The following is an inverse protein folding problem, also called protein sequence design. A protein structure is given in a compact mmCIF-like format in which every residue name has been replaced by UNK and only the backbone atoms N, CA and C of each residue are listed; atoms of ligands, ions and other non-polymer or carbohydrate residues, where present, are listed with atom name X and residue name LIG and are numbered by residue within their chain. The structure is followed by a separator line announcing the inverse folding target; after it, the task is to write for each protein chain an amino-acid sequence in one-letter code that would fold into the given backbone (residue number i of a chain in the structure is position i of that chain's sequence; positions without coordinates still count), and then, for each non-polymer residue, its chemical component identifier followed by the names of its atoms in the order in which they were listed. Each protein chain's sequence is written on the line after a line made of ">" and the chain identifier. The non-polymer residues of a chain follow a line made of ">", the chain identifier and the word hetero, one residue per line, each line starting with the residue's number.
data_IF_006629668323
#
_entry.id   IF_006629668323
#
_cell.length_a   1.000
_cell.length_b   1.000
_cell.length_c   1.000
_cell.angle_alpha   90.00
_cell.angle_beta   90.00
_cell.angle_gamma   90.00
#
_symmetry.space_group_name_H-M   'P 1'
#
loop_
_entity.id
_entity.type
_entity.pdbx_description
1 polymer ?
#
# COMPACT_ATOMS: atom_id res chain seq x y z
N UNK A 1 1.70 9.80 -22.25
CA UNK A 1 1.19 10.14 -22.83
C UNK A 1 0.54 12.11 -22.18
N UNK A 2 0.34 12.01 -21.14
CA UNK A 2 -0.54 12.63 -20.43
C UNK A 2 0.30 13.83 -19.49
N UNK A 3 1.40 13.14 -18.73
CA UNK A 3 2.11 14.12 -18.20
C UNK A 3 3.49 14.97 -18.29
N UNK A 4 3.98 14.24 -19.68
CA UNK A 4 5.43 14.30 -20.36
C UNK A 4 5.26 15.10 -21.61
N UNK A 5 4.27 15.55 -21.96
CA UNK A 5 4.06 15.85 -23.44
C UNK A 5 3.64 15.03 -24.57
N UNK A 6 4.01 13.39 -24.12
CA UNK A 6 4.44 12.70 -25.25
C UNK A 6 5.96 12.18 -24.89
N UNK A 7 7.24 12.87 -23.77
CA UNK A 7 8.00 12.18 -23.46
C UNK A 7 7.89 11.11 -23.16
N UNK A 8 9.17 10.26 -23.87
CA UNK A 8 9.20 8.47 -23.33
C UNK A 8 9.75 8.39 -21.94
N UNK A 9 8.57 7.27 -20.55
CA UNK A 9 8.71 7.73 -19.37
C UNK A 9 9.63 6.41 -19.27
N UNK A 10 11.15 6.31 -19.22
CA UNK A 10 11.84 5.35 -19.26
C UNK A 10 12.05 4.18 -17.60
N UNK A 11 11.60 3.37 -17.31
CA UNK A 11 12.51 2.45 -16.13
C UNK A 11 13.61 1.66 -16.04
N UNK A 12 14.68 2.06 -16.21
CA UNK A 12 15.72 1.41 -16.62
C UNK A 12 16.41 0.41 -15.69
N UNK A 13 15.93 0.22 -14.64
CA UNK A 13 16.49 -0.91 -13.40
C UNK A 13 15.65 -0.73 -12.15
N UNK A 14 15.65 -2.28 -12.15
CA UNK A 14 14.97 -2.62 -10.29
C UNK A 14 16.29 -3.01 -9.55
N UNK A 15 16.32 -2.48 -8.63
CA UNK A 15 17.15 -2.73 -7.44
C UNK A 15 16.56 -2.27 -5.86
N UNK A 16 17.13 -2.42 -5.28
CA UNK A 16 17.19 -2.68 -3.78
C UNK A 16 18.21 -1.79 -2.88
N UNK A 17 17.98 -2.08 -1.17
CA UNK A 17 19.16 -1.76 -0.86
C UNK A 17 20.31 -3.21 -0.63
N UNK A 18 19.36 -4.23 -0.86
CA UNK A 18 19.53 -5.63 -0.20
C UNK A 18 20.37 -6.04 -1.66
N UNK A 19 20.01 -5.65 -2.87
CA UNK A 19 20.96 -6.06 -4.19
C UNK A 19 20.55 -5.64 -5.17
N UNK A 20 21.41 -5.83 -6.39
CA UNK A 20 20.78 -5.07 -7.64
C UNK A 20 20.10 -6.68 -8.77
N UNK A 21 19.32 -6.50 -9.00
CA UNK A 21 18.27 -7.30 -9.66
C UNK A 21 18.43 -7.36 -11.08
N UNK A 22 18.12 -6.25 -12.06
CA UNK A 22 17.64 -6.38 -13.03
C UNK A 22 18.07 -5.28 -13.74
N UNK A 23 17.78 -5.24 -15.47
CA UNK A 23 17.79 -3.70 -16.03
C UNK A 23 17.10 -4.11 -17.33
N UNK A 24 16.01 -3.14 -17.64
CA UNK A 24 14.84 -3.42 -18.54
C UNK A 24 16.14 -2.87 -19.92
N UNK A 25 15.75 -3.78 -21.09
CA UNK A 25 16.40 -3.76 -21.66
C UNK A 25 15.45 -3.93 -22.71
N UNK A 26 14.22 -2.86 -22.78
CA UNK A 26 13.49 -2.35 -23.57
C UNK A 26 13.47 -1.14 -23.11
N UNK A 27 14.48 -0.11 -23.03
CA UNK A 27 13.99 0.72 -22.16
C UNK A 27 12.83 2.36 -22.39
N UNK A 28 12.31 1.46 -24.19
CA UNK A 28 10.86 2.91 -24.52
C UNK A 28 9.58 2.08 -24.61
N UNK A 29 10.19 0.75 -23.80
CA UNK A 29 8.33 -0.14 -23.63
C UNK A 29 7.03 1.01 -22.90
N UNK A 30 6.04 0.75 -23.25
CA UNK A 30 5.00 1.55 -22.17
C UNK A 30 5.14 1.30 -21.26
N UNK A 31 5.14 1.88 -19.67
CA UNK A 31 4.78 1.74 -18.43
C UNK A 31 4.77 0.71 -17.89
N UNK A 32 3.14 -0.05 -18.73
CA UNK A 32 2.46 -0.81 -18.24
C UNK A 32 3.50 -2.25 -18.80
N UNK A 33 4.16 -2.14 -19.75
CA UNK A 33 4.81 -3.24 -20.39
C UNK A 33 6.09 -3.16 -19.46
N UNK A 34 6.70 -2.65 -18.88
CA UNK A 34 8.22 -2.68 -18.41
C UNK A 34 8.49 -4.28 -17.82
N UNK A 35 9.82 -4.80 -17.92
CA UNK A 35 10.16 -5.88 -17.66
C UNK A 35 11.44 -5.62 -17.52
N UNK A 36 12.07 -6.25 -16.49
CA UNK A 36 13.30 -6.02 -15.75
C UNK A 36 14.26 -7.36 -16.43
N UNK A 37 15.21 -7.59 -16.64
CA UNK A 37 15.85 -9.18 -16.85
C UNK A 37 16.90 -8.89 -16.05
N UNK A 38 16.82 -10.31 -15.00
CA UNK A 38 17.55 -10.89 -14.28
C UNK A 38 19.25 -10.33 -14.56
N UNK A 39 19.88 -10.49 -13.89
CA UNK A 39 21.58 -10.30 -13.73
C UNK A 39 22.21 -11.18 -13.09
N UNK A 40 22.26 -12.54 -13.69
CA UNK A 40 22.74 -13.79 -12.52
C UNK A 40 23.58 -13.69 -11.79
N UNK A 41 24.88 -12.68 -12.17
CA UNK A 41 26.22 -12.41 -11.58
C UNK A 41 25.76 -11.82 -10.41
N UNK A 42 24.77 -11.03 -9.97
CA UNK A 42 24.52 -9.60 -9.05
C UNK A 42 24.52 -10.66 -7.37
N UNK A 43 23.61 -11.55 -7.52
CA UNK A 43 23.39 -12.20 -6.60
C UNK A 43 22.50 -13.78 -6.65
N UNK A 44 22.50 -14.77 -6.04
CA UNK A 44 21.93 -16.03 -6.19
C UNK A 44 20.06 -15.68 -5.71
N UNK A 45 19.49 -16.32 -6.66
CA UNK A 45 18.45 -15.73 -6.65
C UNK A 45 17.15 -17.16 -6.70
N UNK A 46 16.68 -17.14 -5.64
CA UNK A 46 15.28 -18.35 -5.78
C UNK A 46 14.19 -17.49 -5.64
N UNK A 47 12.75 -18.58 -5.92
CA UNK A 47 11.79 -17.74 -5.94
C UNK A 47 10.72 -18.78 -5.22
N UNK A 48 9.68 -17.86 -5.17
CA UNK A 48 8.58 -18.64 -3.83
C UNK A 48 7.07 -18.26 -4.66
N UNK A 49 6.21 -19.78 -5.59
CA UNK A 49 5.48 -19.28 -5.89
C UNK A 49 4.42 -18.81 -5.03
N UNK A 50 3.54 -17.85 -5.81
CA UNK A 50 2.22 -16.92 -5.40
C UNK A 50 0.85 -17.20 -6.18
N UNK A 51 -0.11 -17.48 -5.49
CA UNK A 51 -1.37 -18.26 -6.48
C UNK A 51 -1.50 -16.37 -6.11
N UNK A 52 -2.42 -15.81 -7.60
CA UNK A 52 -3.09 -14.66 -7.92
C UNK A 52 -4.53 -15.14 -8.51
N UNK A 53 -4.50 -16.22 -8.81
CA UNK A 53 -5.62 -16.68 -9.49
C UNK A 53 -6.62 -17.19 -8.27
N UNK A 54 -6.97 -16.78 -7.64
CA UNK A 54 -8.23 -16.82 -6.51
C UNK A 54 -8.83 -15.63 -5.63
N UNK A 55 -9.78 -15.38 -5.92
CA UNK A 55 -10.85 -14.40 -5.27
C UNK A 55 -11.18 -14.41 -3.71
N UNK A 56 -10.55 -14.12 -3.22
CA UNK A 56 -11.35 -14.17 -1.73
C UNK A 56 -11.08 -15.20 -1.14
N UNK A 57 -9.55 -15.50 -0.86
CA UNK A 57 -8.56 -15.83 0.32
C UNK A 57 -7.68 -15.13 0.98
N UNK A 58 -8.32 -14.62 1.62
CA UNK A 58 -7.44 -14.03 2.63
C UNK A 58 -7.19 -14.59 3.39
N UNK A 59 -6.20 -15.99 3.45
CA UNK A 59 -6.27 -17.00 4.24
C UNK A 59 -4.59 -18.00 4.25
N UNK A 60 -3.22 -17.35 4.25
CA UNK A 60 -2.47 -18.63 5.35
C UNK A 60 -2.63 -19.92 4.23
N UNK A 61 -2.20 -19.97 2.72
CA UNK A 61 -2.40 -21.01 2.07
C UNK A 61 -0.35 -21.01 1.42
N UNK A 62 0.60 -21.00 3.05
CA UNK A 62 2.14 -21.19 3.21
C UNK A 62 1.65 -22.50 2.54
N UNK A 63 0.98 -23.20 1.22
CA UNK A 63 1.88 -24.14 0.57
C UNK A 63 3.11 -23.58 0.12
N UNK A 64 4.52 -24.44 1.33
CA UNK A 64 5.17 -24.15 0.68
C UNK A 64 5.66 -24.55 -0.60
N UNK A 65 5.35 -24.52 -1.98
CA UNK A 65 6.23 -24.94 -2.90
C UNK A 65 7.78 -24.10 -3.01
N UNK A 66 8.29 -25.56 -2.71
CA UNK A 66 9.64 -25.37 -2.70
C UNK A 66 10.75 -24.23 -3.96
N UNK A 67 11.30 -23.58 -3.45
CA UNK A 67 11.67 -22.62 -4.04
C UNK A 67 12.20 -22.74 -5.41
N UNK A 68 12.32 -22.67 -6.48
CA UNK A 68 12.71 -22.49 -8.13
C UNK A 68 13.94 -21.66 -8.15
N UNK A 69 14.97 -21.94 -8.56
CA UNK A 69 15.88 -21.37 -8.97
C UNK A 69 15.50 -20.26 -10.28
N UNK A 70 16.59 -19.68 -10.27
CA UNK A 70 16.05 -18.60 -11.50
C UNK A 70 15.98 -19.20 -12.97
N UNK A 71 16.30 -20.39 -13.15
CA UNK A 71 16.04 -21.11 -14.53
C UNK A 71 15.01 -22.04 -14.72
N UNK A 72 14.27 -22.04 -13.58
CA UNK A 72 13.44 -22.47 -13.55
C UNK A 72 11.81 -21.86 -13.58
N UNK A 73 11.77 -20.52 -13.26
CA UNK A 73 11.01 -19.64 -13.11
C UNK A 73 9.62 -20.30 -14.43
N UNK A 74 8.53 -20.08 -14.38
CA UNK A 74 7.42 -20.21 -15.68
C UNK A 74 6.79 -18.79 -15.75
N UNK A 75 6.54 -18.93 -17.18
CA UNK A 75 6.05 -18.02 -17.98
C UNK A 75 4.60 -17.76 -17.39
N UNK A 76 4.22 -16.18 -17.44
CA UNK A 76 2.76 -16.31 -16.57
C UNK A 76 2.56 -16.35 -14.93
N UNK A 77 3.94 -17.22 -14.75
CA UNK A 77 3.57 -17.06 -12.82
C UNK A 77 3.93 -15.99 -12.33
N UNK A 78 3.20 -16.08 -10.93
CA UNK A 78 3.57 -14.88 -10.09
C UNK A 78 4.89 -15.35 -8.96
N UNK A 79 5.98 -15.06 -8.40
CA UNK A 79 6.75 -15.77 -7.96
C UNK A 79 7.31 -14.00 -6.47
N UNK A 80 7.55 -14.69 -5.60
CA UNK A 80 8.14 -13.78 -4.47
C UNK A 80 9.63 -14.01 -4.50
N UNK A 81 10.73 -12.84 -4.62
CA UNK A 81 11.65 -13.27 -5.14
C UNK A 81 12.75 -13.25 -3.58
N UNK A 82 13.63 -13.90 -3.24
CA UNK A 82 14.48 -14.68 -2.25
C UNK A 82 16.10 -14.39 -2.95
N UNK A 83 17.06 -13.42 -2.22
CA UNK A 83 18.30 -13.27 -2.55
C UNK A 83 19.16 -13.91 -1.74
N UNK A 84 19.90 -14.80 -2.15
CA UNK A 84 21.43 -15.17 -1.54
C UNK A 84 22.39 -13.93 -2.17
N UNK A 85 23.08 -13.03 -0.79
CA UNK A 85 24.06 -11.72 -1.19
C UNK A 85 26.03 -12.19 -0.69
N UNK A 86 26.49 -12.00 -1.94
CA UNK A 86 27.85 -11.78 -0.90
C UNK A 86 28.23 -10.99 0.61
N UNK A 87 27.33 -9.93 0.84
CA UNK A 87 27.42 -9.37 1.84
C UNK A 87 26.86 -9.92 3.21
N UNK A 88 26.38 -11.73 2.57
CA UNK A 88 25.80 -12.18 3.91
C UNK A 88 24.46 -12.50 4.31
N UNK A 89 23.32 -11.72 3.48
CA UNK A 89 22.30 -12.24 3.25
C UNK A 89 21.88 -13.57 2.57
N UNK A 90 21.25 -14.78 3.57
CA UNK A 90 20.91 -15.99 2.89
C UNK A 90 19.54 -16.46 2.97
N UNK A 91 19.36 -16.38 1.75
CA UNK A 91 18.00 -16.87 1.20
C UNK A 91 17.19 -16.02 1.66
N UNK A 92 17.36 -14.41 1.76
CA UNK A 92 16.17 -13.43 2.36
C UNK A 92 15.21 -12.94 1.28
N UNK A 93 14.05 -12.94 2.11
CA UNK A 93 12.80 -12.74 1.34
C UNK A 93 12.93 -11.47 1.15
N UNK A 94 12.81 -10.85 0.27
CA UNK A 94 12.72 -9.35 -0.37
C UNK A 94 11.14 -8.97 0.03
N UNK A 95 10.42 -9.71 0.01
CA UNK A 95 8.72 -9.32 -0.32
C UNK A 95 8.43 -8.86 -1.54
N UNK A 96 8.91 -8.60 -2.53
CA UNK A 96 8.61 -7.95 -3.77
C UNK A 96 7.96 -9.57 -4.92
N UNK A 97 6.99 -8.98 -5.42
CA UNK A 97 6.31 -10.06 -6.27
C UNK A 97 6.64 -9.91 -7.64
N UNK A 98 6.90 -10.93 -8.22
CA UNK A 98 7.30 -10.74 -9.73
C UNK A 98 6.64 -11.32 -10.89
N UNK A 99 5.87 -11.01 -11.67
CA UNK A 99 5.40 -12.14 -12.86
C UNK A 99 6.32 -11.67 -13.91
N UNK A 100 6.56 -13.68 -14.00
CA UNK A 100 7.52 -13.90 -15.57
C UNK A 100 6.37 -13.10 -16.44
N UNK A 101 7.29 -12.26 -17.31
CA UNK A 101 6.85 -12.10 -18.90
C UNK A 101 7.89 -12.57 -19.91
N UNK A 102 8.56 -13.08 -19.89
CA UNK A 102 8.97 -13.59 -21.14
C UNK A 102 10.80 -14.28 -20.65
N UNK A 103 11.50 -14.13 -21.73
CA UNK A 103 13.05 -14.53 -21.39
C UNK A 103 13.83 -13.87 -22.38
N UNK A 104 15.04 -13.41 -22.33
CA UNK A 104 16.03 -12.87 -22.78
C UNK A 104 16.83 -13.78 -22.88
N UNK A 105 17.30 -14.30 -24.27
CA UNK A 105 17.88 -15.88 -23.93
C UNK A 105 17.61 -16.99 -23.22
N UNK A 106 18.46 -17.28 -22.08
CA UNK A 106 18.20 -17.82 -20.93
C UNK A 106 17.68 -17.45 -19.74
N UNK A 107 18.09 -15.54 -19.55
CA UNK A 107 17.59 -14.99 -18.45
C UNK A 107 16.57 -14.94 -18.08
N UNK A 108 15.23 -15.03 -16.92
CA UNK A 108 14.27 -14.59 -17.15
C UNK A 108 13.99 -12.77 -16.83
N UNK A 109 12.58 -12.35 -17.48
CA UNK A 109 12.72 -11.24 -17.66
C UNK A 109 11.17 -11.29 -16.81
N UNK A 110 11.24 -9.98 -15.54
CA UNK A 110 10.09 -9.76 -14.59
C UNK A 110 9.59 -8.86 -15.26
N UNK A 111 8.10 -8.58 -14.47
CA UNK A 111 7.37 -7.32 -14.76
C UNK A 111 7.05 -7.44 -13.12
N UNK A 112 7.27 -5.84 -12.25
CA UNK A 112 6.92 -6.24 -11.18
C UNK A 112 5.68 -5.57 -11.01
N UNK A 113 5.30 -6.41 -9.71
CA UNK A 113 3.70 -6.63 -9.32
C UNK A 113 3.44 -5.42 -8.33
N UNK A 114 4.05 -6.08 -7.15
CA UNK A 114 3.81 -5.90 -6.08
C UNK A 114 4.54 -5.64 -4.79
N UNK A 115 4.90 -4.92 -3.70
CA UNK A 115 5.44 -5.48 -2.72
C UNK A 115 4.72 -5.68 -1.71
N UNK A 116 4.66 -7.11 -1.28
CA UNK A 116 3.69 -7.19 -0.10
C UNK A 116 3.66 -6.38 1.16
N UNK A 117 2.48 -6.80 1.83
CA UNK A 117 2.15 -6.08 2.64
C UNK A 117 2.21 -4.31 3.02
N UNK A 118 2.63 -3.68 1.99
CA UNK A 118 2.65 -2.43 2.01
C UNK A 118 1.32 -1.95 1.37
N UNK A 119 0.37 -1.14 2.19
CA UNK A 119 -0.75 -0.40 2.02
C UNK A 119 -0.75 1.17 1.68
N UNK A 120 -0.02 1.69 1.91
CA UNK A 120 0.14 3.34 1.73
C UNK A 120 2.04 3.54 1.51
N UNK A 121 2.04 4.31 0.18
CA UNK A 121 2.93 4.68 -0.56
C UNK A 121 2.68 5.60 -1.42
N UNK A 122 3.70 6.96 -0.92
CA UNK A 122 3.58 8.19 -1.94
C UNK A 122 4.86 8.39 -2.81
N UNK A 123 6.35 7.97 -2.00
CA UNK A 123 7.28 8.18 -2.46
C UNK A 123 8.54 6.83 -2.21
N UNK A 124 9.20 7.07 -1.57
CA UNK A 124 10.11 5.66 -0.89
C UNK A 124 9.70 5.15 0.75
N UNK A 125 8.50 5.91 1.03
CA UNK A 125 7.83 5.60 2.19
C UNK A 125 6.88 4.27 1.73
N UNK A 126 7.05 3.36 3.00
CA UNK A 126 6.18 2.17 2.65
C UNK A 126 5.68 1.38 3.84
N UNK A 127 4.22 2.21 4.18
CA UNK A 127 3.39 1.76 5.48
C UNK A 127 3.10 0.56 5.07
N UNK A 128 2.77 -0.21 6.01
CA UNK A 128 2.20 -1.98 6.08
C UNK A 128 1.14 -1.75 7.14
N UNK A 129 0.17 -2.69 6.71
CA UNK A 129 -1.63 -2.53 7.58
C UNK A 129 -1.14 -2.25 8.81
N UNK A 130 -0.25 -3.40 9.07
CA UNK A 130 0.39 -3.06 10.68
C UNK A 130 0.17 -1.88 10.94
N UNK A 131 0.96 -1.10 10.71
CA UNK A 131 2.01 0.28 11.01
C UNK A 131 0.72 1.45 11.34
N UNK A 132 0.09 1.01 10.08
CA UNK A 132 -1.24 1.95 9.60
C UNK A 132 -2.28 1.39 11.12
N UNK A 133 -2.52 0.04 11.87
CA UNK A 133 -3.27 -0.31 12.69
C UNK A 133 -3.04 0.02 14.06
N UNK A 134 -1.47 -0.12 14.19
CA UNK A 134 -1.04 0.72 15.09
C UNK A 134 -0.76 1.89 15.76
N UNK A 135 -1.17 3.01 13.97
CA UNK A 135 -0.86 4.53 14.83
C UNK A 135 -2.19 4.62 14.83
N UNK A 136 -3.55 3.52 14.19
CA UNK A 136 -4.70 4.26 14.74
C UNK A 136 -4.57 4.20 15.87
N UNK A 137 -4.77 2.68 16.51
CA UNK A 137 -4.70 2.54 17.93
C UNK A 137 -4.22 3.34 18.69
N UNK A 138 -3.13 4.68 18.42
CA UNK A 138 -2.78 5.37 19.36
C UNK A 138 -3.65 6.37 19.31
N UNK A 139 -3.58 6.95 18.23
CA UNK A 139 -4.70 8.08 18.17
C UNK A 139 -6.15 8.19 18.68
N UNK A 140 -6.41 6.85 18.85
CA UNK A 140 -8.03 6.08 19.41
C UNK A 140 -8.23 6.35 21.02
N UNK A 141 -6.82 6.30 21.21
CA UNK A 141 -7.06 6.62 22.91
C UNK A 141 -6.92 8.11 23.19
N UNK A 142 -6.79 9.00 22.66
CA UNK A 142 -7.44 10.27 22.99
C UNK A 142 -8.69 10.18 22.63
N UNK A 143 -9.47 9.63 21.75
CA UNK A 143 -10.52 9.80 21.64
C UNK A 143 -11.71 9.18 22.80
N UNK A 144 -11.03 7.99 23.07
CA UNK A 144 -11.76 7.30 24.67
C UNK A 144 -12.26 7.83 25.54
N UNK A 145 -11.48 9.14 26.61
CA UNK A 145 -11.96 9.91 27.09
C UNK A 145 -13.26 11.00 27.01
N UNK A 146 -13.50 10.90 25.78
CA UNK A 146 -14.51 11.64 24.97
C UNK A 146 -15.62 10.78 25.50
N UNK A 147 -15.30 9.73 24.61
CA UNK A 147 -16.78 8.81 24.69
C UNK A 147 -17.07 8.56 23.05
N UNK A 148 -15.51 9.30 22.60
CA UNK A 148 -15.97 9.04 20.84
C UNK A 148 -15.22 7.23 20.66
N UNK A 149 -16.13 6.76 19.88
CA UNK A 149 -15.68 5.14 19.61
C UNK A 149 -15.60 5.06 17.73
N UNK A 150 -13.91 4.92 17.45
CA UNK A 150 -14.08 4.78 16.16
C UNK A 150 -14.59 3.03 15.92
N UNK A 151 -15.66 3.22 14.82
CA UNK A 151 -16.07 2.18 14.62
C UNK A 151 -15.61 1.32 13.34
N UNK A 152 -14.57 2.08 12.23
CA UNK A 152 -13.99 1.49 10.96
C UNK A 152 -13.24 2.56 10.31
N UNK A 153 -11.93 2.36 10.01
CA UNK A 153 -10.95 2.57 9.15
C UNK A 153 -11.52 2.36 7.60
N UNK A 154 -10.60 3.46 6.78
CA UNK A 154 -10.01 2.85 5.59
C UNK A 154 -8.74 3.88 5.09
N UNK A 155 -7.93 3.68 4.49
CA UNK A 155 -6.81 4.69 4.05
C UNK A 155 -6.59 4.82 2.35
N UNK A 156 -5.97 5.94 1.61
CA UNK A 156 -5.87 5.93 0.61
C UNK A 156 -4.78 6.81 -0.02
N UNK A 157 -3.68 6.86 -0.60
CA UNK A 157 -2.72 7.59 -1.44
C UNK A 157 -2.83 8.35 -1.77
N UNK A 158 -3.05 9.31 -1.53
CA UNK A 158 -3.77 10.75 -2.90
C UNK A 158 -2.69 11.50 -2.95
N UNK A 159 -2.43 11.37 -4.59
CA UNK A 159 -1.21 11.92 -5.64
C UNK A 159 -1.87 12.92 -6.74
N UNK A 160 -3.36 13.18 -6.30
CA UNK A 160 -3.67 14.15 -6.84
C UNK A 160 -3.25 15.42 -6.96
N UNK A 161 -2.77 15.67 -5.83
CA UNK A 161 -2.02 17.47 -5.60
C UNK A 161 -0.51 16.54 -5.48
N UNK A 162 0.41 17.41 -5.88
CA UNK A 162 1.87 17.32 -5.27
C UNK A 162 2.38 18.42 -4.26
N UNK A 163 2.91 18.31 -3.60
CA UNK A 163 3.35 16.84 -2.43
C UNK A 163 1.81 16.01 -2.55
N UNK A 164 2.44 14.64 -2.90
CA UNK A 164 1.15 13.94 -2.55
C UNK A 164 0.84 13.57 -0.66
N UNK A 165 0.18 13.26 -0.57
CA UNK A 165 -0.22 13.07 0.40
C UNK A 165 -1.46 11.54 1.48
N UNK A 166 -1.31 11.25 2.29
CA UNK A 166 -1.62 10.24 2.67
C UNK A 166 -3.45 10.66 3.55
N UNK A 167 -4.20 10.41 3.14
CA UNK A 167 -5.91 9.70 3.61
C UNK A 167 -6.27 9.41 4.45
N UNK A 168 -7.26 9.49 5.33
CA UNK A 168 -7.75 8.59 6.18
C UNK A 168 -9.18 8.50 6.22
N UNK A 169 -9.74 7.66 6.07
CA UNK A 169 -11.48 7.63 6.28
C UNK A 169 -11.83 7.28 7.90
N UNK A 170 -12.55 7.93 8.51
CA UNK A 170 -13.12 7.51 9.95
C UNK A 170 -14.44 7.55 10.32
N UNK A 171 -15.04 6.58 10.42
CA UNK A 171 -16.28 6.56 10.73
C UNK A 171 -16.66 6.39 11.96
N UNK A 172 -17.29 7.24 13.10
CA UNK A 172 -16.95 7.75 14.39
C UNK A 172 -18.64 7.60 14.99
N UNK A 173 -18.58 7.09 16.11
CA UNK A 173 -19.95 7.33 16.99
C UNK A 173 -19.52 7.43 18.49
N UNK A 174 -20.94 8.20 18.90
CA UNK A 174 -20.58 8.22 20.16
C UNK A 174 -21.09 6.89 20.87
N UNK A 175 -20.31 6.72 22.49
CA UNK A 175 -20.40 5.75 22.86
C UNK A 175 -21.92 5.61 23.71
N UNK A 176 -22.86 4.65 23.15
CA UNK A 176 -24.22 4.07 23.74
C UNK A 176 -25.20 5.05 23.02
N UNK A 177 -24.41 5.77 21.70
CA UNK A 177 -25.63 6.31 20.32
C UNK A 177 -25.06 6.25 19.38
N UNK A 178 -25.74 6.34 18.36
CA UNK A 178 -25.62 6.15 16.53
C UNK A 178 -25.30 7.76 16.41
N UNK A 179 -25.24 8.85 17.18
CA UNK A 179 -24.79 10.15 16.88
C UNK A 179 -23.64 10.22 16.51
N UNK A 180 -23.27 11.45 15.62
CA UNK A 180 -22.28 11.48 14.98
C UNK A 180 -21.67 12.88 16.48
N UNK A 181 -20.74 12.24 16.96
CA UNK A 181 -19.72 13.06 17.98
C UNK A 181 -19.38 14.42 18.05
N UNK A 182 -19.70 15.47 18.24
CA UNK A 182 -19.39 16.90 18.22
C UNK A 182 -17.65 17.00 18.12
N UNK A 183 -17.50 17.21 17.00
CA UNK A 183 -15.75 17.36 15.96
C UNK A 183 -15.35 18.17 16.80
N UNK A 184 -14.20 18.38 17.58
CA UNK A 184 -13.59 19.61 17.72
C UNK A 184 -12.12 19.40 16.86
N UNK A 185 -12.03 20.38 15.95
CA UNK A 185 -11.09 20.38 15.59
C UNK A 185 -9.35 20.30 15.55
N UNK A 186 -9.02 21.01 17.07
CA UNK A 186 -8.34 20.49 17.94
C UNK A 186 -7.63 19.44 18.20
N UNK A 187 -8.77 18.53 18.73
CA UNK A 187 -8.67 16.87 18.70
C UNK A 187 -8.53 15.86 17.73
N UNK A 188 -9.42 16.36 16.76
CA UNK A 188 -8.70 15.91 15.52
C UNK A 188 -7.48 15.95 14.46
N UNK A 189 -7.08 17.25 14.76
CA UNK A 189 -5.83 17.51 14.52
C UNK A 189 -4.68 16.96 15.57
N UNK A 190 -4.99 16.84 16.71
CA UNK A 190 -4.24 15.99 17.36
C UNK A 190 -4.00 14.68 17.11
N UNK A 191 -5.00 13.96 16.41
CA UNK A 191 -5.09 12.57 16.18
C UNK A 191 -4.62 12.59 14.68
N UNK A 192 -4.64 13.64 14.06
CA UNK A 192 -3.74 13.47 12.81
C UNK A 192 -1.80 13.36 13.03
N UNK A 193 -1.38 14.19 14.26
CA UNK A 193 -0.01 14.52 14.90
C UNK A 193 0.12 12.93 14.85
N UNK A 194 -0.72 12.27 15.51
CA UNK A 194 -0.61 11.13 16.91
C UNK A 194 -0.20 9.72 15.41
N UNK A 195 -1.02 9.93 14.76
CA UNK A 195 -0.93 9.11 13.25
C UNK A 195 0.21 9.18 12.73
N UNK A 196 0.58 10.42 12.14
CA UNK A 196 2.09 10.62 11.56
C UNK A 196 3.25 10.33 12.59
N UNK A 197 3.25 10.85 13.79
CA UNK A 197 4.16 10.21 14.72
C UNK A 197 4.14 8.77 15.16
N UNK A 198 3.46 8.29 14.93
CA UNK A 198 3.52 6.69 14.66
C UNK A 198 4.11 5.99 13.40
N UNK A 199 4.01 6.67 12.12
CA UNK A 199 4.87 6.29 10.96
C UNK A 199 6.09 5.81 11.19
N UNK A 200 7.22 5.08 10.30
CA UNK A 200 8.93 5.28 10.58
C UNK A 200 9.10 5.98 10.01
N UNK A 201 10.64 6.12 10.32
CA UNK A 201 11.61 7.38 10.20
C UNK A 201 11.86 7.63 8.38
N UNK A 202 11.46 6.56 7.19
CA UNK A 202 11.08 6.93 6.25
C UNK A 202 10.37 8.11 5.92
N UNK A 203 8.72 7.54 6.39
CA UNK A 203 7.86 8.90 6.15
C UNK A 203 8.31 10.20 6.54
N UNK A 204 8.48 10.14 8.03
CA UNK A 204 9.07 11.31 8.85
C UNK A 204 9.70 12.01 8.18
N UNK A 205 10.98 12.04 7.67
CA UNK A 205 12.13 12.33 6.75
C UNK A 205 11.20 12.64 5.90
N UNK A 206 10.63 12.45 5.02
CA UNK A 206 9.77 12.52 3.90
C UNK A 206 9.48 13.87 3.80
N UNK A 207 7.99 13.69 5.02
CA UNK A 207 7.74 14.54 5.26
C UNK A 207 8.28 15.92 5.82
N UNK A 208 9.32 15.60 6.45
CA UNK A 208 10.08 16.44 7.05
C UNK A 208 10.47 17.38 5.92
N UNK A 209 10.79 16.98 4.62
CA UNK A 209 11.35 17.39 3.29
C UNK A 209 11.19 17.82 2.82
N UNK A 210 9.42 17.70 2.73
CA UNK A 210 8.54 18.34 1.91
C UNK A 210 7.65 17.38 0.78
N UNK A 211 7.96 16.53 0.90
CA UNK A 211 8.46 15.42 -0.51
C UNK A 211 6.66 14.79 0.04
N UNK A 212 6.28 14.58 1.18
CA UNK A 212 4.50 13.88 1.75
C UNK A 212 4.34 15.59 2.11
N UNK A 213 3.03 15.76 1.94
CA UNK A 213 1.94 16.94 2.00
C UNK A 213 1.40 15.97 3.91
N UNK A 214 0.95 16.74 4.52
CA UNK A 214 0.55 16.68 5.72
C UNK A 214 -0.62 15.48 5.78
N UNK A 215 -0.39 14.81 6.47
CA UNK A 215 -1.80 13.85 6.23
C UNK A 215 -3.26 14.51 6.95
N UNK A 216 -4.19 13.80 6.09
CA UNK A 216 -6.01 14.45 5.85
C UNK A 216 -6.42 13.47 6.55
N UNK A 217 -6.83 13.83 7.57
CA UNK A 217 -8.34 12.75 8.15
C UNK A 217 -9.92 13.23 7.87
N UNK A 218 -10.63 12.01 7.42
CA UNK A 218 -12.08 12.48 6.75
C UNK A 218 -12.56 11.42 7.63
N UNK A 219 -13.67 12.64 8.55
CA UNK A 219 -14.81 12.01 9.29
C UNK A 219 -15.92 11.62 8.36
N UNK A 220 -16.47 10.26 8.40
CA UNK A 220 -17.52 10.21 7.68
C UNK A 220 -18.62 9.67 8.49
N UNK A 221 -19.94 9.86 8.29
CA UNK A 221 -21.35 9.49 8.76
C UNK A 221 -21.33 8.22 9.04
N UNK A 222 -22.11 7.83 10.03
CA UNK A 222 -22.49 6.51 10.66
C UNK A 222 -23.08 5.81 9.37
N UNK A 223 -22.52 4.51 9.41
CA UNK A 223 -23.31 3.57 8.14
C UNK A 223 -22.84 4.24 6.71
N UNK A 224 -21.74 4.72 6.34
CA UNK A 224 -20.57 5.05 5.02
C UNK A 224 -19.93 4.06 4.77
N UNK A 225 -19.69 3.03 5.82
CA UNK A 225 -18.48 1.92 5.16
C UNK A 225 -19.97 0.65 5.04
N UNK A 226 -20.71 0.67 5.53
CA UNK A 226 -21.95 -0.20 5.05
C UNK A 226 -22.39 -0.10 3.31
N UNK A 227 -22.29 1.43 2.77
CA UNK A 227 -22.62 1.81 1.80
C UNK A 227 -21.44 1.10 0.74
N UNK A 228 -20.53 1.32 1.55
CA UNK A 228 -18.78 0.77 0.75
C UNK A 228 -19.19 -0.89 0.62
N UNK A 229 -19.65 -1.56 2.08
CA UNK A 229 -20.15 -3.24 1.49
C UNK A 229 -20.74 -3.44 0.87
N UNK A 230 -21.85 -2.59 0.58
CA UNK A 230 -23.07 -2.77 -0.60
C UNK A 230 -22.35 -2.79 -2.00
N UNK A 231 -21.27 -1.76 -2.44
CA UNK A 231 -20.75 -1.46 -3.58
C UNK A 231 -20.17 -3.03 -3.64
N UNK A 232 -18.93 -3.54 -2.77
CA UNK A 232 -18.12 -4.58 -2.62
C UNK A 232 -18.95 -5.91 -2.85
N UNK A 233 -19.96 -5.76 -2.59
CA UNK A 233 -20.88 -7.16 -2.65
C UNK A 233 -21.47 -7.10 -4.01
N UNK A 234 -21.88 -5.85 -4.65
CA UNK A 234 -22.83 -5.97 -5.93
C UNK A 234 -21.30 -6.04 -6.94
N UNK A 235 -20.42 -6.23 -6.40
CA UNK A 235 -18.79 -6.59 -7.43
C UNK A 235 -18.63 -8.11 -7.43
N UNK A 236 -19.27 -8.78 -6.57
CA UNK A 236 -19.37 -10.03 -6.21
C UNK A 236 -18.78 -10.31 -5.15
N UNK A 237 -18.33 -9.44 -4.18
CA UNK A 237 -18.05 -9.74 -2.53
C UNK A 237 -18.65 -10.75 -1.87
N UNK A 238 -18.36 -11.47 -1.13
CA UNK A 238 -19.30 -12.55 0.18
C UNK A 238 -19.54 -11.75 1.16
N UNK A 239 -20.83 -11.26 1.05
CA UNK A 239 -21.23 -10.31 2.71
C UNK A 239 -20.75 -10.79 3.70
N UNK A 240 -20.74 -12.16 4.15
CA UNK A 240 -20.42 -12.82 5.46
C UNK A 240 -19.15 -13.14 5.52
N UNK A 241 -18.11 -12.59 4.56
CA UNK A 241 -16.53 -12.73 4.47
C UNK A 241 -15.78 -11.05 4.20
N UNK A 242 -16.72 -10.27 4.20
CA UNK A 242 -16.43 -9.35 3.88
C UNK A 242 -15.86 -7.84 5.23
N UNK A 243 -14.91 -7.71 4.88
CA UNK A 243 -14.20 -6.94 5.58
C UNK A 243 -13.50 -5.56 5.05
N UNK A 244 -13.87 -4.17 5.97
CA UNK A 244 -13.00 -2.99 5.31
C UNK A 244 -11.79 -2.90 4.71
N UNK A 245 -11.75 -2.60 3.93
CA UNK A 245 -10.15 -2.61 3.01
C UNK A 245 -9.22 -1.55 3.80
N UNK A 246 -8.42 -2.21 4.41
CA UNK A 246 -7.64 -1.08 5.29
C UNK A 246 -6.90 -0.25 4.24
N UNK A 247 -6.41 -0.53 3.05
CA UNK A 247 -6.59 0.65 2.14
C UNK A 247 -7.30 0.28 0.36
N UNK A 248 -7.55 1.80 -0.28
CA UNK A 248 -8.74 1.47 -1.36
C UNK A 248 -7.77 2.28 -2.07
N UNK A 249 -7.57 1.36 -3.39
CA UNK A 249 -7.46 1.56 -5.03
C UNK A 249 -8.84 2.11 -5.98
N UNK A 250 -9.50 1.88 -5.72
CA UNK A 250 -10.57 2.19 -6.54
C UNK A 250 -11.23 3.83 -6.39
N UNK A 251 -11.21 4.07 -7.91
CA UNK A 251 -11.89 5.52 -7.49
C UNK A 251 -13.02 5.58 -7.13
N UNK A 252 -13.95 4.83 -7.72
CA UNK A 252 -15.08 4.71 -7.12
C UNK A 252 -15.50 4.62 -5.44
N UNK A 253 -14.75 3.34 -4.97
CA UNK A 253 -15.03 3.63 -3.75
C UNK A 253 -14.75 4.63 -2.51
N UNK A 254 -13.62 5.71 -2.68
CA UNK A 254 -13.36 6.83 -2.47
C UNK A 254 -13.87 7.94 -2.95
N UNK A 255 -15.20 7.72 -3.71
CA UNK A 255 -15.70 8.39 -4.21
C UNK A 255 -17.61 8.16 -3.16
N UNK A 256 -17.42 6.74 -2.43
CA UNK A 256 -18.56 6.71 -2.07
C UNK A 256 -18.37 6.93 -0.32
N UNK A 257 -16.71 7.05 0.37
CA UNK A 257 -16.45 7.30 1.06
C UNK A 257 -16.89 9.02 1.36
N UNK A 258 -15.93 9.95 0.70
CA UNK A 258 -16.26 11.00 0.27
C UNK A 258 -17.41 11.54 0.36
N UNK A 259 -18.57 10.84 -0.30
CA UNK A 259 -19.96 11.46 -0.09
C UNK A 259 -20.66 11.15 1.29
N UNK A 260 -19.79 10.41 2.35
CA UNK A 260 -20.44 10.70 3.56
C UNK A 260 -19.63 11.36 4.23
N UNK A 261 -18.66 12.23 3.49
CA UNK A 261 -17.69 13.13 4.56
C UNK A 261 -18.43 14.13 4.97
N UNK A 262 -18.49 14.07 6.50
CA UNK A 262 -18.73 15.06 7.57
C UNK A 262 -17.63 16.39 8.22
N UNK A 263 -16.62 16.12 8.00
CA UNK A 263 -15.62 16.94 8.62
C UNK A 263 -13.97 16.37 8.12
N UNK A 264 -13.06 17.20 7.88
CA UNK A 264 -11.56 17.34 7.27
C UNK A 264 -10.92 18.05 7.98
N UNK A 265 -9.49 17.41 8.59
CA UNK A 265 -8.89 18.05 9.28
C UNK A 265 -7.22 17.64 8.61
N UNK A 266 -6.44 18.15 8.80
CA UNK A 266 -5.14 17.76 8.47
C UNK A 266 -4.15 18.00 9.61
N UNK A 267 -3.13 17.11 9.71
CA UNK A 267 -1.91 17.20 10.74
C UNK A 267 -1.26 18.72 10.36
N UNK A 268 -1.26 19.77 11.52
CA UNK A 268 -0.37 20.85 11.08
C UNK A 268 1.09 21.24 11.45
N UNK A 269 1.33 20.17 11.94
CA UNK A 269 2.94 19.99 12.44
C UNK A 269 3.78 19.07 11.56
N UNK A 270 4.74 20.06 11.14
CA UNK A 270 6.20 18.99 11.16
C UNK A 270 6.46 19.01 12.60
N UNK A 271 6.23 18.40 13.29
CA UNK A 271 6.61 18.03 14.51
C UNK A 271 8.03 17.03 14.26
N UNK A 272 9.50 17.58 14.33
CA UNK A 272 10.97 16.63 14.24
C UNK A 272 11.57 17.57 14.32
#
# INVERSE_FOLDING_TARGET
>A
EFYGGGIPLVSPNYSSSEACFGINLKPLSKPFDVSYTFLPNTAYFEFLPVNKDGGGKARDTRTIDKPVDLVNVKLGQYYEVVVTTLTGLYRYRIGDVLKVTGFYNKSPQFQFVERQNVVLSIDLDKTTEEDLSKAIMKAKIVLEPLGIMLTTYSSYADTSLMPGRYVLFWELKMKGRNDLPKLDAEIMEQCCCIVEESFDFTYKSLRKGGIISGLELRVVKHGTFDQLMDYYVSKGASITQYKPPSCLKSKEAVKILNSGMVGKFFSSKTMF
#
